data_IF_112740713018
#
_entry.id   IF_112740713018
#
_cell.length_a   1.000
_cell.length_b   1.000
_cell.length_c   1.000
_cell.angle_alpha   90.00
_cell.angle_beta   90.00
_cell.angle_gamma   90.00
#
_symmetry.space_group_name_H-M   'P 1'
#
loop_
_entity.id
_entity.type
_entity.pdbx_description
1 polymer ?
#
# COMPACT_ATOMS: atom_id res chain seq x y z
N UNK A 1 -9.03 16.63 -14.09
CA UNK A 1 -8.96 14.75 -14.15
C UNK A 1 -9.30 14.53 -12.51
N UNK A 2 -11.03 15.64 -12.12
CA UNK A 2 -11.16 14.42 -10.88
C UNK A 2 -11.45 13.04 -10.64
N UNK A 3 -10.05 12.22 -9.96
CA UNK A 3 -9.98 10.74 -10.33
C UNK A 3 -10.97 10.39 -8.95
N UNK A 4 -11.97 10.85 -8.02
CA UNK A 4 -12.98 10.58 -7.00
C UNK A 4 -13.62 11.61 -6.90
N UNK A 5 -14.36 11.81 -7.40
CA UNK A 5 -15.16 12.78 -7.16
C UNK A 5 -16.19 11.99 -5.95
N UNK A 6 -16.66 12.05 -4.44
CA UNK A 6 -17.36 11.31 -3.86
C UNK A 6 -18.91 11.93 -4.43
N UNK A 7 -19.32 12.91 -4.43
CA UNK A 7 -20.37 13.15 -5.27
C UNK A 7 -21.23 12.00 -6.37
N UNK A 8 -19.89 11.95 -7.12
CA UNK A 8 -20.60 10.52 -8.33
C UNK A 8 -20.93 8.98 -7.42
N UNK A 9 -20.03 9.02 -6.11
CA UNK A 9 -20.64 7.80 -5.09
C UNK A 9 -21.59 7.89 -4.51
N UNK A 10 -21.94 9.30 -4.20
CA UNK A 10 -22.75 9.65 -2.65
C UNK A 10 -24.20 8.79 -3.48
N UNK A 11 -24.70 8.83 -4.75
CA UNK A 11 -25.64 7.87 -5.36
C UNK A 11 -25.83 6.46 -6.05
N UNK A 12 -23.88 5.70 -5.79
CA UNK A 12 -24.27 4.83 -6.90
C UNK A 12 -23.81 3.87 -5.77
N UNK A 13 -23.45 2.23 -5.95
CA UNK A 13 -23.58 1.26 -5.80
C UNK A 13 -22.10 0.94 -4.80
N UNK A 14 -20.98 1.72 -5.17
CA UNK A 14 -20.10 2.41 -3.93
C UNK A 14 -20.07 2.70 -2.64
N UNK A 15 -21.13 3.49 -2.65
CA UNK A 15 -21.26 4.39 -0.94
C UNK A 15 -22.06 3.00 -0.29
N UNK A 16 -22.70 2.36 -0.71
CA UNK A 16 -23.46 0.98 -0.09
C UNK A 16 -22.41 -0.39 0.33
N UNK A 17 -21.49 -0.30 -0.60
CA UNK A 17 -19.96 -1.04 0.07
C UNK A 17 -19.31 -0.64 0.84
N UNK A 18 -18.94 0.62 0.96
CA UNK A 18 -17.98 1.57 2.10
C UNK A 18 -18.59 1.31 3.08
N UNK A 19 -19.87 1.88 3.49
CA UNK A 19 -20.74 2.03 4.07
C UNK A 19 -20.76 0.78 5.45
N UNK A 20 -20.91 -0.27 4.74
CA UNK A 20 -20.86 -1.97 5.34
C UNK A 20 -19.43 -2.48 5.94
N UNK A 21 -18.89 -1.89 5.35
CA UNK A 21 -17.39 -2.03 5.63
C UNK A 21 -17.00 -1.39 6.84
N UNK A 22 -17.64 0.03 6.76
CA UNK A 22 -17.30 0.90 8.39
C UNK A 22 -17.96 0.02 9.00
N UNK A 23 -19.26 0.14 9.00
CA UNK A 23 -20.21 -0.76 10.08
C UNK A 23 -19.66 -1.57 10.84
N UNK A 24 -18.36 -2.36 9.99
CA UNK A 24 -17.73 -3.54 10.55
C UNK A 24 -17.30 -3.12 11.86
N UNK A 25 -16.90 -1.44 12.49
CA UNK A 25 -16.02 -0.98 13.29
C UNK A 25 -17.56 -0.79 14.65
N UNK A 26 -18.48 -1.36 14.30
CA UNK A 26 -19.65 -1.15 15.18
C UNK A 26 -19.77 -2.30 15.86
N UNK A 27 -18.67 -3.24 15.55
CA UNK A 27 -19.19 -4.74 16.15
C UNK A 27 -17.71 -5.19 16.85
N UNK A 28 -16.60 -4.53 15.94
CA UNK A 28 -15.18 -4.21 16.43
C UNK A 28 -14.76 -3.22 16.51
N UNK A 29 -14.59 -2.66 17.70
CA UNK A 29 -14.70 -0.69 18.12
C UNK A 29 -13.11 -0.70 17.61
N UNK A 30 -12.03 -1.76 17.57
CA UNK A 30 -10.50 -1.41 17.17
C UNK A 30 -10.38 -1.80 15.96
N UNK A 31 -10.89 -2.33 14.88
CA UNK A 31 -11.31 -2.35 13.95
C UNK A 31 -9.98 -1.08 12.93
N UNK A 32 -9.41 -0.89 12.33
CA UNK A 32 -9.00 -0.01 11.30
C UNK A 32 -9.60 0.16 10.19
N UNK A 33 -9.89 0.94 9.36
CA UNK A 33 -10.71 1.26 7.69
C UNK A 33 -9.65 1.73 7.16
N UNK A 34 -8.55 1.36 6.01
CA UNK A 34 -8.26 2.25 5.26
C UNK A 34 -8.82 2.07 3.83
N UNK A 35 -8.85 3.47 3.12
CA UNK A 35 -9.03 3.40 1.87
C UNK A 35 -7.62 3.70 0.48
N UNK A 36 -7.36 2.23 0.07
CA UNK A 36 -6.52 2.11 -0.93
C UNK A 36 -7.00 2.43 -1.90
N UNK A 37 -5.82 3.63 -2.72
CA UNK A 37 -6.13 4.39 -3.93
C UNK A 37 -4.76 3.87 -4.98
N UNK A 38 -5.05 2.95 -5.73
CA UNK A 38 -3.91 2.84 -6.49
C UNK A 38 -4.59 1.26 -7.37
N UNK A 39 -3.14 0.28 -7.38
CA UNK A 39 -3.58 -0.62 -8.36
C UNK A 39 -3.23 -1.15 -9.56
N UNK A 40 -3.77 -1.27 -10.89
CA UNK A 40 -3.66 -1.29 -12.02
C UNK A 40 -3.52 0.07 -12.64
N UNK A 41 -3.81 1.35 -12.16
CA UNK A 41 -4.36 2.47 -12.17
C UNK A 41 -2.86 3.56 -12.78
N UNK A 42 -2.60 4.24 -13.74
CA UNK A 42 -1.46 5.31 -14.04
C UNK A 42 -1.16 6.32 -13.48
N UNK A 43 -0.82 6.03 -12.41
CA UNK A 43 -0.44 7.64 -11.58
C UNK A 43 0.47 8.58 -11.67
N UNK A 44 1.76 8.07 -12.80
CA UNK A 44 2.84 8.40 -13.39
C UNK A 44 2.69 10.69 -13.22
N UNK A 45 1.41 10.67 -14.14
CA UNK A 45 1.38 11.66 -14.66
C UNK A 45 0.58 12.46 -13.51
N UNK A 46 -0.06 12.11 -12.59
CA UNK A 46 -0.26 12.30 -11.81
C UNK A 46 0.50 12.84 -10.65
N UNK A 47 1.41 12.12 -10.33
CA UNK A 47 2.29 12.23 -9.64
C UNK A 47 3.22 13.41 -9.64
N UNK A 48 3.74 13.23 -11.29
CA UNK A 48 4.73 14.14 -11.18
C UNK A 48 4.56 15.99 -11.68
N UNK A 49 3.09 15.87 -11.74
CA UNK A 49 2.24 17.17 -12.02
C UNK A 49 1.71 17.86 -10.65
N UNK A 50 2.21 19.14 -10.44
CA UNK A 50 1.91 19.19 -8.70
C UNK A 50 -0.07 19.97 -8.50
N UNK A 51 0.33 20.62 -10.05
CA UNK A 51 -2.08 20.97 -10.03
C UNK A 51 -2.31 19.81 -9.98
N UNK A 52 -1.65 18.46 -10.63
CA UNK A 52 -2.79 17.40 -10.73
C UNK A 52 -2.73 16.44 -9.35
N UNK A 53 -1.51 16.52 -8.80
CA UNK A 53 -1.05 16.06 -7.66
C UNK A 53 -1.67 16.78 -5.97
N UNK A 54 -1.91 17.95 -6.75
CA UNK A 54 -2.71 18.64 -5.26
C UNK A 54 -4.40 18.41 -5.57
N UNK A 55 -4.90 18.57 -6.48
CA UNK A 55 -5.91 18.01 -6.89
C UNK A 55 -6.33 16.94 -6.35
N UNK A 56 -5.50 15.76 -7.19
CA UNK A 56 -5.70 14.17 -6.07
C UNK A 56 -5.80 14.20 -4.49
N UNK A 57 -5.09 14.88 -3.78
CA UNK A 57 -4.23 14.74 -2.72
C UNK A 57 -6.27 14.75 -1.84
N UNK A 58 -6.68 16.37 -2.69
CA UNK A 58 -7.24 17.01 -1.72
C UNK A 58 -8.64 16.15 -1.91
N UNK A 59 -8.90 15.50 -3.37
CA UNK A 59 -9.81 14.52 -3.69
C UNK A 59 -9.79 13.38 -2.71
N UNK A 60 -8.79 12.75 -2.66
CA UNK A 60 -8.44 11.33 -1.53
C UNK A 60 -9.08 11.85 -0.58
N UNK A 61 -8.54 13.31 0.32
CA UNK A 61 -8.86 13.52 1.41
C UNK A 61 -10.21 14.25 2.07
N UNK A 62 -11.02 14.43 0.87
CA UNK A 62 -12.17 14.60 0.67
C UNK A 62 -13.31 12.87 0.95
N UNK A 63 -12.45 11.76 -0.06
CA UNK A 63 -13.09 10.34 -0.03
C UNK A 63 -12.88 9.80 1.62
N UNK A 64 -11.58 10.01 2.10
CA UNK A 64 -11.39 9.54 3.12
C UNK A 64 -12.18 10.43 4.73
N UNK A 65 -12.68 11.55 4.88
CA UNK A 65 -13.68 12.02 5.58
C UNK A 65 -14.76 11.89 5.29
N UNK A 66 -15.62 11.48 3.97
CA UNK A 66 -16.72 11.29 3.67
C UNK A 66 -17.24 10.04 4.20
N UNK A 67 -16.49 8.94 4.21
CA UNK A 67 -16.47 7.81 4.67
C UNK A 67 -16.33 7.33 5.95
N UNK A 68 -15.90 8.55 6.72
CA UNK A 68 -15.03 7.96 7.61
C UNK A 68 -13.80 6.90 7.57
N UNK A 69 -13.48 6.50 6.85
CA UNK A 69 -11.99 5.61 6.70
C UNK A 69 -11.14 6.57 7.77
N UNK A 70 -9.94 5.68 8.98
CA UNK A 70 -9.34 5.83 9.08
C UNK A 70 -7.79 5.79 8.82
N UNK A 71 -7.64 6.00 7.42
CA UNK A 71 -6.39 6.23 6.77
C UNK A 71 -6.66 5.92 5.09
N UNK A 72 -5.57 6.50 4.66
CA UNK A 72 -5.34 6.43 3.13
C UNK A 72 -4.06 5.54 3.12
N UNK A 73 -4.26 4.47 1.75
CA UNK A 73 -3.09 3.93 1.29
C UNK A 73 -2.44 3.91 0.12
N UNK A 74 -1.70 4.19 -0.83
CA UNK A 74 -1.57 4.89 -2.34
C UNK A 74 -0.31 3.42 -2.86
N UNK A 75 -1.15 2.78 -3.60
CA UNK A 75 -1.07 1.21 -4.09
C UNK A 75 -0.10 1.92 -5.77
N UNK A 76 1.55 1.73 -5.10
CA UNK A 76 1.92 2.01 -6.14
C UNK A 76 2.47 1.11 -7.03
N UNK A 77 1.78 0.10 -7.31
CA UNK A 77 1.95 -0.96 -8.61
C UNK A 77 3.13 -0.35 -9.80
N UNK A 78 3.21 0.89 -10.19
CA UNK A 78 3.85 0.88 -11.33
C UNK A 78 4.61 1.90 -10.62
N UNK A 79 6.47 2.13 -11.47
CA UNK A 79 7.08 2.89 -11.10
C UNK A 79 7.10 4.32 -11.20
N UNK A 80 7.18 4.97 -10.27
CA UNK A 80 7.24 6.46 -10.29
C UNK A 80 8.47 6.56 -10.91
N UNK A 81 9.10 7.30 -12.00
CA UNK A 81 9.93 8.12 -12.26
C UNK A 81 11.23 9.16 -11.59
N UNK A 82 10.46 9.64 -10.79
CA UNK A 82 10.84 10.50 -9.68
C UNK A 82 10.76 10.19 -8.44
N UNK A 83 12.01 10.13 -7.46
CA UNK A 83 11.28 9.75 -5.72
C UNK A 83 11.23 10.78 -5.24
N UNK A 84 11.16 12.66 -5.77
CA UNK A 84 11.30 13.46 -5.27
C UNK A 84 8.86 13.35 -5.30
N UNK A 85 8.47 13.19 -6.38
CA UNK A 85 7.39 13.42 -6.37
C UNK A 85 6.74 12.43 -5.44
N UNK A 86 7.21 11.01 -5.36
CA UNK A 86 6.42 9.93 -4.84
C UNK A 86 6.51 10.71 -3.07
N UNK A 87 7.45 11.51 -3.05
CA UNK A 87 7.50 12.00 -1.37
C UNK A 87 6.72 12.78 -1.00
N UNK A 88 6.57 14.29 -2.11
CA UNK A 88 5.72 14.97 -2.11
C UNK A 88 4.52 14.67 -1.93
N UNK A 89 3.73 13.67 -2.53
CA UNK A 89 2.45 13.23 -2.83
C UNK A 89 2.36 12.67 -1.14
N UNK A 90 3.11 11.53 -0.72
CA UNK A 90 2.77 11.35 0.72
C UNK A 90 3.19 12.74 2.01
N UNK A 91 3.95 13.21 1.76
CA UNK A 91 4.01 14.82 2.52
C UNK A 91 2.16 15.04 2.75
N UNK A 92 2.13 15.65 1.05
CA UNK A 92 0.68 16.33 1.13
C UNK A 92 -0.25 15.76 1.55
N UNK A 93 -0.40 14.21 1.31
CA UNK A 93 -1.51 13.62 2.29
C UNK A 93 -1.00 13.38 3.55
N UNK A 94 -0.19 13.70 4.00
CA UNK A 94 -0.41 13.75 5.64
C UNK A 94 -0.61 14.76 6.11
N UNK A 95 -0.13 16.01 5.52
CA UNK A 95 -0.67 17.46 5.78
C UNK A 95 -2.65 17.51 5.81
N UNK A 96 -3.06 17.12 4.86
CA UNK A 96 -3.98 16.83 4.69
C UNK A 96 -4.84 16.64 5.38
N UNK A 97 -4.45 15.08 6.25
CA UNK A 97 -4.74 14.00 6.97
C UNK A 97 -4.08 13.83 8.45
N UNK A 98 -3.58 15.04 9.01
CA UNK A 98 -3.22 14.88 9.44
C UNK A 98 -3.35 13.45 11.20
N UNK A 99 -4.40 13.12 11.09
CA UNK A 99 -4.66 12.26 12.62
C UNK A 99 -5.44 11.34 11.95
N UNK A 100 -4.93 10.77 10.25
CA UNK A 100 -5.13 9.57 9.77
C UNK A 100 -3.56 9.12 9.36
N UNK A 101 -4.06 7.48 9.22
CA UNK A 101 -3.36 6.85 8.73
C UNK A 101 -2.28 7.13 7.59
N UNK A 102 -1.32 6.92 7.24
CA UNK A 102 -0.97 7.37 5.88
C UNK A 102 0.30 6.34 5.36
N UNK A 103 -0.81 5.26 4.63
CA UNK A 103 0.46 4.24 4.37
C UNK A 103 0.90 4.25 2.99
N UNK A 104 1.89 3.51 2.55
CA UNK A 104 2.14 3.00 0.99
C UNK A 104 2.12 1.34 0.58
N UNK A 105 1.75 0.82 -0.40
CA UNK A 105 1.88 -0.79 -0.79
C UNK A 105 3.01 -0.39 -2.32
N UNK A 106 3.75 -1.15 -2.20
CA UNK A 106 4.78 -1.03 -2.92
C UNK A 106 5.03 -2.61 -3.25
N UNK A 107 5.31 -2.82 -4.89
CA UNK A 107 5.67 -4.01 -5.10
C UNK A 107 7.79 -4.02 -5.10
N UNK A 108 7.88 -5.94 -4.86
CA UNK A 108 9.24 -5.77 -4.82
C UNK A 108 9.50 -5.46 -6.01
N UNK A 109 10.41 -4.30 -6.60
CA UNK A 109 11.18 -3.72 -7.77
C UNK A 109 12.52 -3.01 -7.45
N UNK A 110 13.51 -4.27 -7.19
CA UNK A 110 15.10 -4.24 -7.16
C UNK A 110 16.08 -3.22 -8.17
N UNK A 111 15.62 -3.32 -9.21
CA UNK A 111 16.11 -2.63 -10.21
C UNK A 111 15.89 -1.31 -10.09
N UNK A 112 15.46 -0.52 -9.48
CA UNK A 112 15.08 0.74 -9.11
C UNK A 112 14.79 1.43 -7.84
N UNK A 113 14.82 0.69 -6.48
CA UNK A 113 14.45 1.11 -5.39
C UNK A 113 15.37 2.36 -4.79
N UNK A 114 16.44 2.61 -5.05
CA UNK A 114 16.97 4.09 -4.68
C UNK A 114 16.44 4.95 -5.76
N UNK A 115 16.10 5.21 -6.64
CA UNK A 115 15.37 5.52 -8.20
C UNK A 115 14.36 6.37 -7.47
N UNK A 116 13.18 5.51 -6.47
CA UNK A 116 11.97 5.21 -6.70
C UNK A 116 11.77 5.75 -5.22
N UNK A 117 12.49 5.64 -3.71
CA UNK A 117 12.16 5.89 -3.10
C UNK A 117 12.94 6.82 -2.15
N UNK A 118 12.87 7.81 -1.37
CA UNK A 118 13.51 8.60 -0.54
C UNK A 118 13.00 7.69 0.91
N UNK A 119 14.03 6.61 1.58
CA UNK A 119 13.55 6.15 2.04
C UNK A 119 13.39 7.18 3.47
N UNK A 120 14.30 7.72 3.64
CA UNK A 120 14.31 8.69 5.15
C UNK A 120 13.22 9.42 4.94
N UNK A 121 12.61 10.17 3.95
CA UNK A 121 11.92 10.87 3.91
C UNK A 121 10.12 10.46 3.91
N UNK A 122 10.10 9.34 3.18
CA UNK A 122 8.46 8.60 3.43
C UNK A 122 8.81 7.93 4.91
N UNK A 123 9.56 7.07 5.71
CA UNK A 123 9.58 6.86 6.94
C UNK A 123 9.53 7.77 8.09
N UNK A 124 9.70 9.44 7.66
CA UNK A 124 9.38 10.17 8.89
C UNK A 124 7.73 10.37 8.73
N UNK A 125 7.43 10.10 7.77
CA UNK A 125 6.01 10.39 7.30
C UNK A 125 4.43 9.37 7.42
N UNK A 126 4.56 8.52 6.84
CA UNK A 126 4.24 7.13 6.72
C UNK A 126 4.00 6.19 8.04
N UNK A 127 2.93 5.75 8.20
CA UNK A 127 2.72 4.61 9.45
C UNK A 127 2.91 3.87 9.38
N UNK A 128 3.45 2.99 7.89
CA UNK A 128 3.43 1.45 7.72
C UNK A 128 3.73 1.52 6.08
N UNK A 129 4.54 0.99 5.88
CA UNK A 129 4.57 0.43 4.49
C UNK A 129 4.70 -1.17 4.23
N UNK A 130 3.46 -1.83 3.27
CA UNK A 130 3.11 -2.57 2.59
C UNK A 130 3.77 -3.34 1.63
N UNK A 131 4.81 -4.34 1.93
CA UNK A 131 5.70 -4.65 0.82
C UNK A 131 5.09 -6.25 -0.14
N UNK A 132 4.77 -5.59 -0.88
CA UNK A 132 3.64 -6.65 -1.64
C UNK A 132 4.31 -7.60 -2.79
N UNK A 133 4.40 -9.08 -1.66
CA UNK A 133 5.24 -10.01 -2.24
C UNK A 133 4.54 -10.31 -3.79
N UNK A 134 4.79 -10.50 -5.11
CA UNK A 134 4.86 -10.82 -6.18
C UNK A 134 5.53 -12.19 -6.45
N UNK A 135 4.65 -12.99 -6.45
CA UNK A 135 5.43 -14.42 -6.64
C UNK A 135 6.23 -14.36 -7.84
N UNK A 136 7.16 -15.19 -8.19
CA UNK A 136 8.09 -15.40 -9.67
C UNK A 136 7.52 -16.36 -10.35
N UNK A 137 6.55 -17.31 -9.63
CA UNK A 137 5.63 -18.69 -10.26
C UNK A 137 4.35 -18.43 -9.56
N UNK A 138 3.20 -19.45 -10.38
CA UNK A 138 2.32 -19.16 -10.11
C UNK A 138 1.76 -20.35 -8.98
N UNK A 139 2.56 -20.56 -8.43
CA UNK A 139 2.18 -21.95 -6.99
C UNK A 139 2.36 -20.99 -5.94
N UNK A 140 1.42 -20.81 -5.10
CA UNK A 140 1.66 -20.17 -4.30
C UNK A 140 0.66 -21.26 -2.78
N UNK A 141 1.27 -21.73 -2.47
CA UNK A 141 0.84 -22.47 -1.28
C UNK A 141 2.69 -22.81 -0.62
N UNK A 142 3.23 -22.52 0.25
CA UNK A 142 4.36 -22.49 0.72
C UNK A 142 5.66 -22.29 -0.11
N UNK A 143 5.48 -21.38 -1.14
CA UNK A 143 6.70 -21.05 -2.04
C UNK A 143 7.51 -19.96 -1.36
N UNK A 144 8.52 -20.27 -1.39
CA UNK A 144 9.91 -19.25 -1.32
C UNK A 144 9.86 -18.12 -1.22
N UNK A 145 9.99 -17.69 0.15
CA UNK A 145 10.24 -16.08 0.05
C UNK A 145 11.35 -16.02 -0.55
N UNK A 146 12.49 -16.88 -0.28
CA UNK A 146 13.97 -16.38 -1.45
C UNK A 146 13.41 -15.93 -2.79
N UNK A 147 12.31 -16.71 -3.36
CA UNK A 147 12.26 -16.36 -5.19
C UNK A 147 11.63 -15.16 -4.99
N UNK A 148 11.02 -14.79 -3.91
CA UNK A 148 9.95 -13.27 -4.63
C UNK A 148 10.56 -12.01 -4.26
N UNK A 149 12.30 -12.26 -4.16
CA UNK A 149 12.45 -10.84 -3.71
C UNK A 149 12.03 -9.84 -2.28
N UNK A 150 11.53 -10.87 -1.92
CA UNK A 150 10.46 -9.85 -0.80
C UNK A 150 11.67 -9.89 0.54
N UNK A 151 12.61 -10.88 0.66
CA UNK A 151 13.40 -10.38 1.59
C UNK A 151 15.28 -9.43 0.95
N UNK A 152 15.11 -9.40 0.18
CA UNK A 152 16.16 -8.34 -0.90
C UNK A 152 15.65 -6.73 -0.68
N UNK A 153 13.66 -7.07 -1.19
CA UNK A 153 12.82 -5.41 -0.61
C UNK A 153 13.16 -5.10 0.27
N UNK A 154 12.72 -6.04 1.76
CA UNK A 154 12.91 -5.68 3.08
C UNK A 154 13.90 -5.19 3.48
N UNK A 155 15.32 -5.91 2.75
CA UNK A 155 15.95 -5.55 3.61
C UNK A 155 16.69 -4.01 2.89
N UNK A 156 16.48 -3.82 1.62
CA UNK A 156 16.86 -2.46 1.13
C UNK A 156 16.26 -1.29 1.94
N UNK A 157 14.80 -1.44 2.28
CA UNK A 157 14.07 -0.61 3.23
C UNK A 157 14.94 -0.38 4.53
N UNK A 158 15.40 -1.64 5.63
CA UNK A 158 15.68 -1.07 6.24
C UNK A 158 16.98 -0.62 6.26
N UNK A 159 17.82 -0.92 5.29
CA UNK A 159 19.46 -0.43 5.10
C UNK A 159 19.37 0.88 5.11
N UNK A 160 17.98 1.44 4.14
CA UNK A 160 17.99 2.72 3.80
C UNK A 160 17.19 3.63 5.04
N UNK A 161 16.68 2.93 6.19
CA UNK A 161 16.37 3.79 7.21
C UNK A 161 14.73 3.50 7.71
N UNK A 162 14.43 2.33 7.23
CA UNK A 162 13.15 2.27 7.55
C UNK A 162 13.34 1.71 8.92
N UNK A 163 12.26 1.92 9.87
CA UNK A 163 12.30 0.86 11.10
C UNK A 163 11.26 -0.07 10.40
N UNK A 164 11.83 -1.39 11.13
CA UNK A 164 11.35 -2.84 11.15
C UNK A 164 9.62 -2.88 11.69
N UNK A 165 9.29 -2.21 12.59
CA UNK A 165 8.19 -1.93 12.94
C UNK A 165 7.35 -1.30 11.97
N UNK A 166 7.77 -0.48 11.17
CA UNK A 166 7.02 -0.10 9.55
C UNK A 166 6.68 -0.77 8.79
N UNK A 167 7.21 -2.13 8.43
CA UNK A 167 7.48 -2.84 7.61
C UNK A 167 6.59 -3.98 7.61
N UNK A 168 5.30 -4.05 7.04
CA UNK A 168 4.54 -4.83 6.37
C UNK A 168 4.55 -6.54 5.87
N UNK A 169 4.60 -7.16 5.44
CA UNK A 169 5.04 -8.41 4.41
C UNK A 169 3.60 -8.51 3.91
N UNK A 170 3.29 -8.33 2.70
CA UNK A 170 2.08 -8.56 1.98
C UNK A 170 2.41 -10.38 1.44
N UNK A 171 1.44 -11.24 1.76
CA UNK A 171 1.37 -12.56 1.32
C UNK A 171 0.42 -12.79 -0.03
N UNK A 172 0.73 -13.49 -0.79
CA UNK A 172 -0.29 -13.38 -2.39
C UNK A 172 -1.26 -14.83 -1.59
N UNK A 173 -2.29 -14.68 -1.63
CA UNK A 173 -2.97 -15.87 -1.45
C UNK A 173 -3.52 -15.72 -2.78
N UNK A 174 -3.09 -16.97 -3.91
CA UNK A 174 -3.77 -16.87 -4.95
C UNK A 174 -4.05 -18.54 -5.48
N UNK A 175 -5.47 -18.73 -5.86
CA UNK A 175 -5.49 -20.01 -6.33
C UNK A 175 -5.56 -20.50 -7.70
N UNK A 176 -4.55 -20.41 -8.24
CA UNK A 176 -3.79 -21.10 -9.52
C UNK A 176 -3.80 -22.29 -8.69
N UNK A 177 -4.65 -23.26 -7.76
CA UNK A 177 -4.16 -24.26 -7.49
C UNK A 177 -5.13 -25.63 -8.28
N UNK A 178 -4.41 -26.62 -8.61
CA UNK A 178 -5.70 -27.42 -9.16
C UNK A 178 -6.25 -28.75 -8.30
N UNK A 179 -7.63 -27.95 -7.72
CA UNK A 179 -8.10 -28.12 -6.69
C UNK A 179 -8.32 -29.49 -5.78
N UNK A 180 -6.97 -29.96 -6.12
CA UNK A 180 -6.86 -31.19 -4.41
C UNK A 180 -5.51 -30.45 -3.20
N UNK A 181 -5.31 -29.80 -2.92
CA UNK A 181 -4.25 -29.44 -1.81
C UNK A 181 -4.53 -28.28 -0.77
N UNK A 182 -4.83 -28.17 0.01
CA UNK A 182 -4.99 -27.50 1.17
C UNK A 182 -3.63 -27.64 2.17
N UNK A 183 -2.86 -26.74 2.57
CA UNK A 183 -1.88 -27.36 3.56
C UNK A 183 -1.49 -25.70 3.64
N UNK A 184 -1.18 -25.42 4.81
CA UNK A 184 -0.04 -24.60 5.51
C UNK A 184 1.27 -24.89 5.89
N UNK A 185 2.56 -24.29 5.39
CA UNK A 185 3.73 -25.01 6.13
C UNK A 185 4.25 -24.04 6.57
N UNK A 186 4.44 -23.67 7.92
CA UNK A 186 5.59 -22.61 8.00
C UNK A 186 6.73 -23.44 8.92
N UNK A 187 7.72 -23.44 7.76
CA UNK A 187 8.93 -23.77 8.67
C UNK A 187 9.88 -22.78 8.52
N UNK A 188 9.80 -22.28 9.53
CA UNK A 188 10.81 -21.05 9.67
C UNK A 188 12.37 -22.02 10.42
N UNK A 189 13.60 -22.16 9.46
CA UNK A 189 14.43 -23.17 10.26
C UNK A 189 15.76 -21.77 11.05
N UNK A 190 15.07 -22.33 12.41
CA UNK A 190 16.18 -21.47 13.22
C UNK A 190 17.44 -21.30 14.10
N UNK A 191 18.57 -21.11 12.61
CA UNK A 191 19.71 -21.41 12.47
C UNK A 191 20.63 -20.15 12.20
N UNK A 192 20.29 -19.07 11.73
CA UNK A 192 21.45 -17.73 11.22
C UNK A 192 20.82 -16.67 12.22
N UNK A 193 20.65 -16.85 13.30
CA UNK A 193 20.96 -15.83 14.35
C UNK A 193 22.25 -17.01 15.71
N UNK A 194 23.41 -16.88 15.50
CA UNK A 194 24.57 -16.61 15.95
C UNK A 194 25.66 -16.52 15.37
#
# INVERSE_FOLDING_TARGET
>A
MDLLNPGDLKWGAGNKFYNQIIELKFQQPELKTILSIGGTCDFKDMVIDDDKRQKFVKSAADFVNLFNFDGVDIDISQPIKNRQDLTNLINELKEVLPEKLVTISVPTTLKRFDSVYDVPAIAAVVDFVNILTIPKSTSFIGGDLKSSNTFDEMYNWVSNGMSKDKLVVGMGINENISRNSVGFDFTLDAKVLQ
#
